data_IF_970275554105
#
_entry.id   IF_970275554105
#
_cell.length_a   1.000
_cell.length_b   1.000
_cell.length_c   1.000
_cell.angle_alpha   90.00
_cell.angle_beta   90.00
_cell.angle_gamma   90.00
#
_symmetry.space_group_name_H-M   'P 1'
#
loop_
_entity.id
_entity.type
_entity.pdbx_description
1 polymer ?
#
# COMPACT_ATOMS: atom_id res chain seq x y z
N UNK A 1 12.91 7.42 -13.13
CA UNK A 1 14.24 7.18 -13.17
C UNK A 1 14.28 6.00 -12.44
N UNK A 2 14.07 5.74 -11.19
CA UNK A 2 14.29 4.46 -11.22
C UNK A 2 13.93 3.01 -11.98
N UNK A 3 13.47 3.15 -12.71
CA UNK A 3 13.15 1.99 -14.09
C UNK A 3 14.35 1.63 -14.48
N UNK A 4 15.22 3.23 -15.00
CA UNK A 4 16.08 3.45 -15.79
C UNK A 4 17.63 2.83 -15.01
N UNK A 5 17.48 3.07 -13.66
CA UNK A 5 18.74 2.07 -12.60
C UNK A 5 18.77 1.17 -12.62
N UNK A 6 17.59 0.47 -12.17
CA UNK A 6 17.38 -1.07 -12.72
C UNK A 6 18.17 -1.62 -13.68
N UNK A 7 17.37 -0.70 -14.93
CA UNK A 7 17.42 -1.55 -16.09
C UNK A 7 19.53 -1.44 -16.00
N UNK A 8 20.24 -0.67 -16.20
CA UNK A 8 21.45 -0.33 -16.08
C UNK A 8 22.05 -1.29 -15.48
N UNK A 9 21.49 -1.39 -14.19
CA UNK A 9 22.41 -2.43 -13.58
C UNK A 9 22.17 -3.71 -13.83
N UNK A 10 21.13 -4.57 -14.40
CA UNK A 10 20.69 -5.69 -15.07
C UNK A 10 21.31 -5.48 -15.96
N UNK A 11 21.83 -4.78 -16.95
CA UNK A 11 22.39 -4.86 -18.40
C UNK A 11 23.83 -5.03 -17.96
N UNK A 12 24.83 -4.46 -16.84
CA UNK A 12 25.63 -4.34 -16.40
C UNK A 12 26.20 -5.77 -15.61
N UNK A 13 25.31 -6.69 -15.10
CA UNK A 13 24.87 -7.60 -14.70
C UNK A 13 24.99 -9.25 -15.28
N UNK A 14 24.43 -8.83 -16.55
CA UNK A 14 24.16 -9.66 -17.62
C UNK A 14 26.05 -9.93 -18.36
N UNK A 15 26.30 -9.10 -18.35
CA UNK A 15 27.84 -9.04 -19.36
C UNK A 15 28.98 -10.10 -18.44
N UNK A 16 28.74 -9.97 -17.48
CA UNK A 16 29.89 -10.57 -16.09
C UNK A 16 29.72 -11.96 -15.93
N UNK A 17 27.91 -12.48 -15.46
CA UNK A 17 27.28 -13.67 -15.91
C UNK A 17 27.84 -14.50 -17.71
N UNK A 18 27.73 -14.07 -18.59
CA UNK A 18 28.05 -13.82 -20.23
C UNK A 18 29.80 -14.75 -19.89
N UNK A 19 30.37 -13.96 -19.49
CA UNK A 19 31.82 -13.95 -19.43
C UNK A 19 32.09 -15.21 -18.17
N UNK A 20 31.60 -15.33 -17.40
CA UNK A 20 32.12 -16.36 -16.77
C UNK A 20 31.51 -17.66 -16.98
N UNK A 21 30.50 -17.75 -17.91
CA UNK A 21 29.87 -19.13 -18.76
C UNK A 21 31.00 -18.78 -20.27
N UNK A 22 31.24 -18.32 -20.62
CA UNK A 22 32.12 -18.35 -21.68
C UNK A 22 33.60 -18.70 -21.44
N UNK A 23 34.16 -18.07 -20.02
CA UNK A 23 35.26 -18.98 -19.83
C UNK A 23 35.47 -20.70 -19.42
N UNK A 24 34.33 -20.59 -18.34
CA UNK A 24 33.70 -22.21 -18.10
C UNK A 24 33.61 -23.17 -19.53
N UNK A 25 33.21 -22.63 -20.67
CA UNK A 25 32.42 -23.19 -21.80
C UNK A 25 34.34 -23.14 -22.86
N UNK A 26 34.91 -22.40 -22.47
CA UNK A 26 36.47 -22.10 -23.08
C UNK A 26 37.06 -23.38 -22.26
N UNK A 27 37.26 -23.22 -21.04
CA UNK A 27 37.98 -24.21 -20.10
C UNK A 27 37.57 -25.29 -20.38
N UNK A 28 36.02 -26.32 -20.42
CA UNK A 28 35.75 -27.13 -20.85
C UNK A 28 36.27 -27.87 -22.36
N UNK A 29 36.42 -27.25 -22.91
CA UNK A 29 36.50 -27.04 -24.74
C UNK A 29 37.89 -27.69 -24.87
N UNK A 30 38.66 -26.77 -24.10
CA UNK A 30 39.84 -26.86 -23.93
C UNK A 30 40.44 -28.44 -23.51
N UNK A 31 39.78 -28.58 -22.45
CA UNK A 31 40.03 -30.32 -21.71
C UNK A 31 39.97 -31.46 -22.41
N UNK A 32 38.50 -30.96 -23.38
CA UNK A 32 37.93 -31.87 -24.14
C UNK A 32 38.99 -32.30 -25.49
N UNK A 33 39.38 -31.14 -25.82
CA UNK A 33 40.62 -31.17 -27.05
C UNK A 33 41.81 -31.98 -26.52
N UNK A 34 42.29 -31.70 -25.69
CA UNK A 34 43.57 -32.25 -24.93
C UNK A 34 43.29 -33.13 -23.98
N UNK A 35 43.06 -34.24 -24.40
CA UNK A 35 42.84 -36.07 -23.76
C UNK A 35 44.25 -36.35 -24.18
N UNK A 36 45.50 -35.96 -23.48
CA UNK A 36 47.18 -36.83 -23.61
C UNK A 36 47.25 -37.38 -22.20
N UNK A 37 47.73 -38.31 -22.38
CA UNK A 37 47.85 -39.86 -20.93
C UNK A 37 49.13 -38.50 -20.12
N UNK A 38 48.02 -39.35 -19.31
CA UNK A 38 48.79 -38.02 -17.47
C UNK A 38 50.49 -38.64 -17.58
N UNK A 39 51.01 -37.36 -17.28
CA UNK A 39 52.44 -37.04 -17.72
C UNK A 39 52.94 -36.29 -15.89
N UNK A 40 54.01 -36.40 -15.39
CA UNK A 40 54.58 -35.09 -14.43
C UNK A 40 53.98 -33.89 -15.14
N UNK A 41 54.53 -33.29 -16.33
CA UNK A 41 54.05 -32.00 -16.67
C UNK A 41 52.65 -31.45 -16.57
N UNK A 42 51.80 -32.61 -16.68
CA UNK A 42 50.43 -32.50 -16.91
C UNK A 42 50.01 -32.10 -15.21
N UNK A 43 50.97 -32.18 -14.12
CA UNK A 43 50.35 -32.08 -12.91
C UNK A 43 50.02 -30.52 -12.56
N UNK A 44 51.12 -29.80 -12.99
CA UNK A 44 51.17 -28.30 -13.04
C UNK A 44 49.92 -27.73 -13.98
N UNK A 45 49.44 -28.20 -14.99
CA UNK A 45 48.62 -27.56 -15.94
C UNK A 45 46.77 -28.26 -15.07
N UNK A 46 46.59 -29.03 -14.86
CA UNK A 46 45.72 -30.08 -14.28
C UNK A 46 45.35 -28.30 -12.68
N UNK A 47 46.71 -28.52 -12.13
CA UNK A 47 46.29 -27.48 -10.81
C UNK A 47 46.12 -25.83 -11.57
N UNK A 48 46.28 -25.33 -12.62
CA UNK A 48 46.13 -24.21 -13.03
C UNK A 48 44.31 -24.17 -13.93
N UNK A 49 44.13 -25.56 -14.15
CA UNK A 49 42.31 -25.67 -14.41
C UNK A 49 41.37 -25.86 -13.19
N UNK A 50 42.11 -26.12 -11.86
CA UNK A 50 41.57 -26.17 -10.88
C UNK A 50 41.22 -24.73 -10.63
N UNK A 51 42.50 -24.06 -9.99
CA UNK A 51 42.30 -22.99 -9.64
C UNK A 51 41.68 -22.20 -10.66
N UNK A 52 41.31 -21.95 -11.97
CA UNK A 52 40.28 -20.98 -12.72
C UNK A 52 38.60 -21.66 -12.45
N UNK A 53 38.86 -22.82 -12.15
CA UNK A 53 37.72 -23.52 -11.71
C UNK A 53 37.18 -22.95 -10.43
N UNK A 54 37.88 -23.15 -9.25
CA UNK A 54 37.73 -22.68 -7.93
C UNK A 54 37.32 -20.99 -7.67
N UNK A 55 38.49 -20.18 -8.71
CA UNK A 55 38.34 -18.50 -8.78
C UNK A 55 36.89 -18.34 -9.14
N UNK A 56 35.99 -19.08 -10.35
CA UNK A 56 34.89 -18.76 -11.70
C UNK A 56 33.70 -19.59 -10.33
N UNK A 57 33.86 -20.43 -9.89
CA UNK A 57 32.78 -20.32 -8.67
C UNK A 57 32.90 -19.83 -7.60
N UNK A 58 34.13 -19.34 -6.76
CA UNK A 58 33.76 -18.16 -5.91
C UNK A 58 33.32 -16.76 -6.06
N UNK A 59 33.56 -16.61 -7.21
CA UNK A 59 33.17 -15.14 -8.15
C UNK A 59 31.72 -15.22 -8.36
N UNK A 60 30.85 -16.68 -8.78
CA UNK A 60 29.87 -16.83 -8.35
C UNK A 60 28.72 -16.82 -7.49
N UNK A 61 29.89 -17.60 -6.34
CA UNK A 61 29.38 -17.82 -5.18
C UNK A 61 29.46 -16.41 -4.63
N UNK A 62 29.50 -15.29 -4.75
CA UNK A 62 29.52 -14.47 -4.21
C UNK A 62 28.81 -13.51 -4.91
N UNK A 63 28.87 -13.31 -5.92
CA UNK A 63 27.62 -12.81 -6.68
C UNK A 63 26.21 -13.16 -6.39
N UNK A 64 25.92 -14.56 -5.66
CA UNK A 64 24.73 -14.94 -5.57
C UNK A 64 24.67 -14.77 -4.01
N UNK A 65 25.48 -14.08 -3.02
CA UNK A 65 25.30 -13.37 -2.04
C UNK A 65 24.95 -12.06 -2.37
N UNK A 66 25.52 -11.62 -2.95
CA UNK A 66 25.79 -10.04 -3.65
C UNK A 66 23.62 -9.71 -3.90
N UNK A 67 23.12 -10.53 -5.02
CA UNK A 67 21.86 -10.62 -5.14
C UNK A 67 21.14 -10.91 -3.70
N UNK A 68 21.35 -11.81 -3.56
CA UNK A 68 20.86 -11.95 -1.95
C UNK A 68 20.06 -11.20 -1.25
N UNK A 69 21.59 -9.95 -0.91
CA UNK A 69 21.42 -9.14 0.52
C UNK A 69 20.34 -8.04 -0.28
N UNK A 70 20.85 -7.89 -1.76
CA UNK A 70 19.76 -6.94 -2.23
C UNK A 70 18.22 -6.82 -2.56
N UNK A 71 17.69 -8.40 -2.96
CA UNK A 71 16.67 -8.94 -3.01
C UNK A 71 15.90 -8.98 -1.87
N UNK A 72 16.93 -9.13 -0.73
CA UNK A 72 16.62 -9.36 0.66
C UNK A 72 15.44 -7.51 1.05
N UNK A 73 17.07 -6.75 0.96
CA UNK A 73 16.91 -5.10 1.12
C UNK A 73 15.18 -4.43 0.37
N UNK A 74 15.21 -5.03 -0.67
CA UNK A 74 14.63 -4.31 -1.94
C UNK A 74 13.09 -4.97 -0.58
N UNK A 75 12.94 -6.55 -0.96
CA UNK A 75 11.43 -6.98 -0.55
C UNK A 75 11.43 -6.32 1.13
N UNK A 76 12.46 -6.20 1.95
CA UNK A 76 11.91 -5.48 3.44
C UNK A 76 11.30 -4.01 3.13
N UNK A 77 12.18 -3.73 2.50
CA UNK A 77 11.70 -1.73 1.96
C UNK A 77 10.17 -1.85 1.35
N UNK A 78 9.73 -3.02 0.47
CA UNK A 78 8.29 -2.89 0.21
C UNK A 78 7.27 -3.81 0.68
N UNK A 79 7.58 -4.37 1.57
CA UNK A 79 7.12 -4.79 2.57
C UNK A 79 6.32 -3.79 3.33
N UNK A 80 7.51 -3.12 4.13
CA UNK A 80 7.34 -2.33 4.71
C UNK A 80 6.74 -1.21 4.49
N UNK A 81 6.12 -0.81 2.77
CA UNK A 81 5.89 0.23 2.58
C UNK A 81 4.16 -0.63 2.28
N UNK A 82 4.02 -1.84 2.08
CA UNK A 82 2.87 -2.51 1.81
C UNK A 82 2.06 -2.33 2.96
N UNK A 83 2.75 -3.03 4.31
CA UNK A 83 2.75 -3.03 5.28
C UNK A 83 1.88 -1.60 6.24
N UNK A 84 3.17 -0.59 6.24
CA UNK A 84 2.41 0.69 6.29
C UNK A 84 1.35 1.62 5.77
N UNK A 85 0.84 1.11 4.64
CA UNK A 85 -0.12 1.19 4.04
C UNK A 85 -1.66 0.66 4.41
N UNK A 86 -1.72 -0.74 4.65
CA UNK A 86 -2.18 -1.27 5.29
C UNK A 86 -2.60 -0.78 7.05
N UNK A 87 -1.18 -0.26 7.54
CA UNK A 87 -2.25 -0.08 8.85
C UNK A 87 -2.54 1.63 8.65
N UNK A 88 -2.10 1.97 7.57
CA UNK A 88 -2.87 3.54 7.44
C UNK A 88 -4.41 3.49 7.20
N UNK A 89 -4.68 2.35 6.64
CA UNK A 89 -6.13 2.15 5.78
C UNK A 89 -7.20 1.49 7.16
N UNK A 90 -6.40 0.88 8.00
CA UNK A 90 -7.47 0.57 9.34
C UNK A 90 -7.15 1.33 9.92
N UNK A 91 -6.05 2.41 10.40
CA UNK A 91 -5.79 3.69 11.38
C UNK A 91 -7.29 4.79 10.72
N UNK A 92 -7.31 4.68 9.70
CA UNK A 92 -8.79 5.37 8.83
C UNK A 92 -9.59 4.76 9.41
N UNK A 93 -10.10 3.76 8.71
CA UNK A 93 -11.52 3.34 9.49
C UNK A 93 -11.73 3.17 10.54
N UNK A 94 -10.62 2.78 11.71
CA UNK A 94 -10.73 3.22 13.37
C UNK A 94 -11.05 4.03 14.26
N UNK A 95 -10.01 5.36 13.50
CA UNK A 95 -10.33 6.74 13.82
C UNK A 95 -11.80 7.15 13.09
N UNK A 96 -12.05 6.78 12.58
CA UNK A 96 -13.52 6.86 12.12
C UNK A 96 -15.06 6.49 13.04
N UNK A 97 -14.77 5.18 13.49
CA UNK A 97 -15.39 4.77 14.27
C UNK A 97 -15.27 5.02 15.62
N UNK A 98 -14.32 5.11 15.83
CA UNK A 98 -14.47 6.00 17.46
C UNK A 98 -14.55 7.55 17.31
N UNK A 99 -14.71 8.52 16.37
CA UNK A 99 -15.42 9.49 15.71
C UNK A 99 -16.97 9.42 15.74
N UNK A 100 -17.67 8.30 15.31
CA UNK A 100 -19.07 7.77 15.21
C UNK A 100 -19.61 7.49 16.95
N UNK A 101 -18.44 7.03 17.49
CA UNK A 101 -18.78 6.19 18.91
C UNK A 101 -18.66 7.54 20.04
N UNK A 102 -17.63 8.40 19.75
CA UNK A 102 -17.99 10.20 20.25
C UNK A 102 -18.73 10.75 20.05
N UNK A 103 -19.38 11.14 19.40
CA UNK A 103 -20.75 11.73 18.41
C UNK A 103 -21.93 11.01 18.86
N UNK A 104 -22.11 9.88 19.25
CA UNK A 104 -23.62 8.98 19.20
C UNK A 104 -23.93 9.81 20.80
N UNK A 105 -22.72 9.76 21.65
CA UNK A 105 -23.44 10.73 22.70
C UNK A 105 -24.04 11.87 22.89
N UNK A 106 -23.82 12.92 21.63
CA UNK A 106 -24.61 13.94 21.21
C UNK A 106 -25.94 13.63 20.68
N UNK A 107 -25.75 12.48 20.36
CA UNK A 107 -27.26 11.81 19.11
C UNK A 107 -28.03 11.42 20.05
N UNK A 108 -27.88 11.01 21.39
CA UNK A 108 -28.55 10.63 22.31
C UNK A 108 -29.06 11.47 23.12
N UNK A 109 -28.68 12.54 23.35
CA UNK A 109 -28.65 13.68 23.67
C UNK A 109 -29.33 14.85 23.29
N UNK A 110 -29.72 14.44 22.06
CA UNK A 110 -30.50 15.26 20.93
C UNK A 110 -29.80 16.83 20.48
N UNK A 111 -28.48 16.53 20.47
CA UNK A 111 -27.23 17.82 20.29
C UNK A 111 -27.13 17.22 18.67
N UNK A 112 -28.30 17.54 17.68
CA UNK A 112 -28.11 17.42 16.49
C UNK A 112 -27.28 17.89 15.59
N UNK A 113 -27.05 19.15 15.63
CA UNK A 113 -26.00 20.17 14.56
C UNK A 113 -24.64 19.13 14.98
N UNK A 114 -24.16 18.87 16.37
CA UNK A 114 -23.02 18.40 16.86
C UNK A 114 -22.54 16.98 16.46
N UNK A 115 -24.13 15.81 16.36
CA UNK A 115 -24.31 14.76 15.85
C UNK A 115 -23.89 14.66 14.24
N UNK A 116 -24.07 14.96 13.40
CA UNK A 116 -24.36 15.38 12.26
C UNK A 116 -22.83 15.52 11.50
N UNK A 117 -22.37 16.77 12.74
CA UNK A 117 -21.05 17.27 11.93
C UNK A 117 -19.85 16.03 12.48
N UNK A 118 -19.94 15.16 13.61
CA UNK A 118 -19.31 14.52 13.63
C UNK A 118 -19.39 13.19 12.72
N UNK A 119 -21.01 12.88 12.70
CA UNK A 119 -21.18 11.82 12.08
C UNK A 119 -20.80 11.68 10.05
N UNK A 120 -20.82 12.82 9.70
CA UNK A 120 -20.30 13.33 8.40
C UNK A 120 -18.68 13.31 8.19
N UNK A 121 -18.03 14.06 9.58
CA UNK A 121 -16.37 13.68 10.08
C UNK A 121 -15.95 12.37 9.88
N UNK A 122 -17.26 11.12 10.53
CA UNK A 122 -16.58 9.57 10.54
C UNK A 122 -16.27 9.38 9.22
N UNK A 123 -17.58 9.62 8.19
CA UNK A 123 -17.47 8.96 7.27
C UNK A 123 -16.62 9.41 6.16
N UNK A 124 -16.42 10.83 5.85
CA UNK A 124 -14.79 11.46 5.51
C UNK A 124 -13.67 10.52 6.25
N UNK A 125 -13.65 10.15 7.11
CA UNK A 125 -12.49 9.24 7.43
C UNK A 125 -12.40 8.06 6.90
N UNK A 126 -13.64 7.22 6.95
CA UNK A 126 -13.91 5.97 6.84
C UNK A 126 -14.02 5.71 5.26
N UNK A 127 -14.34 6.92 4.68
CA UNK A 127 -13.97 7.12 3.23
C UNK A 127 -12.92 6.77 2.22
N UNK A 128 -11.45 7.16 3.48
CA UNK A 128 -10.47 7.25 2.81
C UNK A 128 -9.79 5.44 2.98
N UNK A 129 -10.44 4.99 3.99
CA UNK A 129 -10.46 3.50 3.99
C UNK A 129 -11.06 2.46 2.93
N UNK A 130 -9.94 0.98 2.45
CA UNK A 130 -10.69 0.36 1.68
C UNK A 130 -11.45 -0.35 2.43
N UNK A 131 -11.27 -0.62 3.86
CA UNK A 131 -12.58 -0.94 4.59
C UNK A 131 -13.72 -0.21 4.92
N UNK A 132 -14.78 -0.14 4.96
CA UNK A 132 -16.14 0.82 4.93
C UNK A 132 -16.75 -0.11 6.41
N UNK A 133 -16.78 -0.65 7.05
CA UNK A 133 -17.72 -1.13 8.36
C UNK A 133 -17.83 0.08 8.77
N UNK A 134 -19.01 -0.09 9.33
CA UNK A 134 -19.88 0.99 10.38
C UNK A 134 -20.28 2.25 9.34
N UNK A 135 -20.26 2.00 7.93
CA UNK A 135 -20.78 3.53 7.21
C UNK A 135 -22.35 3.41 7.13
N UNK A 136 -22.56 1.86 7.13
CA UNK A 136 -24.32 1.88 7.26
C UNK A 136 -24.72 2.20 8.65
N UNK A 137 -24.76 2.26 9.66
CA UNK A 137 -24.85 2.51 11.23
C UNK A 137 -25.03 3.88 11.23
N UNK A 138 -23.40 4.34 10.85
CA UNK A 138 -24.02 5.79 10.40
C UNK A 138 -24.54 6.73 9.83
N UNK A 139 -24.62 5.94 8.69
CA UNK A 139 -25.88 6.98 7.87
C UNK A 139 -27.06 6.33 8.32
N UNK A 140 -27.32 5.17 8.62
CA UNK A 140 -28.55 5.12 9.57
C UNK A 140 -28.31 6.28 10.50
N UNK A 141 -27.99 6.74 11.66
CA UNK A 141 -28.37 7.35 12.61
C UNK A 141 -28.70 8.97 11.62
N UNK A 142 -27.95 9.12 10.75
CA UNK A 142 -28.25 10.70 10.17
C UNK A 142 -29.83 10.34 9.45
N UNK A 143 -29.71 9.23 9.16
CA UNK A 143 -31.28 9.16 8.62
C UNK A 143 -32.48 8.85 9.70
N UNK A 144 -32.30 8.69 10.82
CA UNK A 144 -33.11 8.91 11.70
C UNK A 144 -33.14 10.27 12.36
N UNK A 145 -32.09 10.87 12.24
CA UNK A 145 -32.24 12.31 12.57
C UNK A 145 -33.07 12.91 11.25
N UNK A 146 -32.50 12.84 10.20
CA UNK A 146 -33.36 13.21 9.09
C UNK A 146 -34.79 13.04 8.87
N UNK A 147 -35.23 11.88 9.58
CA UNK A 147 -37.10 11.57 9.94
C UNK A 147 -37.34 12.44 11.15
N UNK A 148 -36.71 12.66 12.17
CA UNK A 148 -37.54 13.63 13.43
C UNK A 148 -37.58 14.57 12.90
N UNK A 149 -36.72 15.34 12.02
CA UNK A 149 -37.21 16.81 11.71
C UNK A 149 -38.49 16.82 10.27
N UNK A 150 -38.36 15.86 9.51
CA UNK A 150 -39.73 15.71 8.49
C UNK A 150 -40.78 15.82 9.23
N UNK A 151 -40.89 15.33 10.42
CA UNK A 151 -41.89 14.46 11.06
C UNK A 151 -42.73 16.03 11.91
N UNK A 152 -41.30 16.35 12.59
CA UNK A 152 -42.05 17.57 13.37
C UNK A 152 -42.19 18.66 12.78
N UNK A 153 -42.09 19.10 11.34
CA UNK A 153 -41.47 19.94 10.58
C UNK A 153 -40.75 21.27 11.43
N UNK A 154 -39.87 20.76 12.04
CA UNK A 154 -38.75 21.87 12.65
C UNK A 154 -37.72 22.00 11.45
N UNK A 155 -37.07 23.14 11.54
CA UNK A 155 -35.76 22.88 10.43
C UNK A 155 -34.34 22.66 10.76
N UNK A 156 -33.60 21.66 10.74
CA UNK A 156 -32.24 20.96 10.90
C UNK A 156 -31.80 22.65 11.01
N UNK A 157 -30.47 22.37 11.95
CA UNK A 157 -29.14 23.49 11.85
C UNK A 157 -28.19 22.56 11.52
N UNK A 158 -26.97 23.68 11.08
CA UNK A 158 -25.58 22.69 10.72
C UNK A 158 -24.61 24.19 10.88
N UNK A 159 -23.62 23.54 11.05
CA UNK A 159 -21.99 24.35 11.96
C UNK A 159 -22.19 25.56 10.10
N UNK A 160 -21.89 26.79 10.43
CA UNK A 160 -21.45 27.91 8.96
C UNK A 160 -20.37 27.39 8.42
N UNK A 161 -20.73 27.61 7.16
CA UNK A 161 -20.21 27.15 6.08
C UNK A 161 -19.48 25.51 6.00
N UNK A 162 -20.39 24.64 6.48
CA UNK A 162 -19.95 23.24 6.16
C UNK A 162 -20.82 22.42 5.30
N UNK A 163 -21.97 23.44 4.53
CA UNK A 163 -22.52 22.51 4.17
C UNK A 163 -22.29 22.12 2.72
N UNK A 164 -21.26 22.85 2.11
CA UNK A 164 -20.47 22.38 0.83
C UNK A 164 -18.84 21.16 1.18
N UNK A 165 -18.61 21.11 2.36
CA UNK A 165 -17.67 20.05 3.06
C UNK A 165 -18.86 19.15 2.87
N UNK A 166 -19.39 19.25 3.57
CA UNK A 166 -20.63 17.86 4.20
C UNK A 166 -21.16 17.03 2.72
N UNK A 167 -21.51 18.22 1.79
CA UNK A 167 -22.08 17.11 0.56
C UNK A 167 -21.12 16.53 -0.32
N UNK A 168 -19.92 17.35 -0.18
CA UNK A 168 -18.58 16.48 -1.11
C UNK A 168 -18.35 15.42 -0.12
N UNK A 169 -18.36 15.14 1.13
CA UNK A 169 -18.10 13.67 1.73
C UNK A 169 -19.17 12.85 1.89
N UNK A 170 -20.31 13.68 1.60
CA UNK A 170 -21.76 12.83 1.56
C UNK A 170 -21.83 11.91 -0.18
N UNK A 171 -20.72 12.70 -1.36
CA UNK A 171 -21.46 12.20 -2.60
C UNK A 171 -20.15 11.21 -2.99
N UNK A 172 -19.44 10.72 -2.35
CA UNK A 172 -18.54 9.76 -1.86
C UNK A 172 -18.77 8.35 -1.54
N UNK A 173 -19.97 8.62 -0.72
CA UNK A 173 -20.69 6.94 -0.20
C UNK A 173 -21.86 6.51 -1.01
N UNK A 174 -21.83 5.58 -1.79
CA UNK A 174 -22.74 4.57 -2.74
C UNK A 174 -23.70 3.90 -1.87
N UNK A 175 -24.44 4.29 -0.87
CA UNK A 175 -25.36 3.43 -0.14
C UNK A 175 -26.77 4.01 -0.06
N UNK A 176 -27.45 3.10 0.32
CA UNK A 176 -29.47 3.45 0.09
C UNK A 176 -29.33 4.55 1.25
N UNK A 177 -30.25 5.53 0.94
CA UNK A 177 -30.54 6.36 1.60
C UNK A 177 -29.73 7.90 1.59
N UNK A 178 -28.93 7.50 1.45
CA UNK A 178 -27.85 8.99 1.29
C UNK A 178 -28.51 10.01 0.59
N UNK A 179 -29.26 9.77 -0.66
CA UNK A 179 -29.92 10.91 -1.90
C UNK A 179 -30.61 11.98 -0.54
N UNK A 180 -31.15 11.11 0.64
CA UNK A 180 -32.63 11.17 1.47
C UNK A 180 -31.62 12.88 2.38
N UNK A 181 -30.48 11.92 2.88
CA UNK A 181 -29.52 12.79 3.85
C UNK A 181 -28.73 13.75 2.98
N UNK A 182 -28.28 13.57 1.87
CA UNK A 182 -27.56 14.84 0.80
C UNK A 182 -28.98 16.44 0.29
N UNK A 183 -30.24 15.48 0.35
CA UNK A 183 -31.12 16.65 0.42
C UNK A 183 -31.30 17.44 1.70
N UNK A 184 -31.41 16.76 2.80
CA UNK A 184 -31.48 16.89 4.28
C UNK A 184 -30.79 17.92 4.74
N UNK A 185 -29.27 18.11 4.59
CA UNK A 185 -28.21 18.34 4.51
C UNK A 185 -28.22 20.38 3.73
N UNK A 186 -28.65 19.93 2.40
CA UNK A 186 -29.14 20.88 1.42
C UNK A 186 -29.93 21.90 1.64
N UNK A 187 -30.89 21.68 2.64
CA UNK A 187 -32.24 22.35 2.89
C UNK A 187 -31.88 22.74 4.05
N UNK A 188 -30.62 22.17 4.77
CA UNK A 188 -30.94 22.76 6.39
C UNK A 188 -29.98 24.17 6.48
N UNK A 189 -30.15 24.71 7.56
CA UNK A 189 -29.98 26.24 8.12
C UNK A 189 -28.79 26.02 8.68
N UNK A 190 -27.80 26.76 8.12
CA UNK A 190 -26.74 27.07 8.83
C UNK A 190 -26.80 27.82 10.01
N UNK A 191 -26.21 28.05 11.17
CA UNK A 191 -25.95 28.50 12.58
C UNK A 191 -25.35 29.67 12.37
N UNK A 192 -25.79 30.68 12.88
CA UNK A 192 -25.66 32.07 12.25
C UNK A 192 -24.43 33.04 13.12
N UNK A 193 -23.95 31.97 14.09
CA UNK A 193 -22.70 32.59 15.13
C UNK A 193 -21.27 31.92 14.26
#
# INVERSE_FOLDING_TARGET
>A
MRLCVHYIVMKKESWYARIAIIVSLGVLAYIALDIKPFTFENTEFLGWVVAALSASTAILLWWNIQNYFLFKRTIEEDTKRIVQKVIEDKSSNLEGLITFVRYIDFYNRHIDEKAIDGFIQAIGKINNSTEKEGLNDILFCLIEITKRYNEKGNTCHIYRGKRSDYLDVLSKVDLEGIEKVKKFISDANELSY
#
